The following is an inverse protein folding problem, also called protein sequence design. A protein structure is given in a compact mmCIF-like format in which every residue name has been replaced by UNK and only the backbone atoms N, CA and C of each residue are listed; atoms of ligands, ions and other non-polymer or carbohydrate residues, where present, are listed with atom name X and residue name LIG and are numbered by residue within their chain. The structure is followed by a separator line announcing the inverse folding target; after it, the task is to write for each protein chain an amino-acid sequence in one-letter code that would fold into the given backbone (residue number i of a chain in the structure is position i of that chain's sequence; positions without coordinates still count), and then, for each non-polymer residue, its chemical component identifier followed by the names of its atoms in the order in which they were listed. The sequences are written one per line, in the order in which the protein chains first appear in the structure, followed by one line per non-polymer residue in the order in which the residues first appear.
data_IF_724116158240
#
_entry.id   IF_724116158240
#
_cell.length_a   1.000
_cell.length_b   1.000
_cell.length_c   1.000
_cell.angle_alpha   90.00
_cell.angle_beta   90.00
_cell.angle_gamma   90.00
#
_symmetry.space_group_name_H-M   'P 1'
#
loop_
_entity.id
_entity.type
_entity.pdbx_description
1 polymer ?
#
# COMPACT_ATOMS: atom_id res chain seq x y z
N UNK A 1 -8.72 28.85 -60.37
CA UNK A 1 -9.45 28.15 -60.81
C UNK A 1 -10.75 27.59 -59.79
N UNK A 2 -11.92 28.06 -60.12
CA UNK A 2 -13.16 28.27 -59.49
C UNK A 2 -13.73 26.76 -59.73
N UNK A 3 -13.83 25.91 -58.04
CA UNK A 3 -14.21 24.67 -58.39
C UNK A 3 -15.62 24.62 -58.97
N UNK A 4 -16.25 23.54 -59.49
CA UNK A 4 -17.57 23.32 -59.88
C UNK A 4 -18.94 23.37 -58.73
N UNK A 5 -19.96 23.78 -59.02
CA UNK A 5 -20.97 23.28 -58.18
C UNK A 5 -20.71 21.51 -57.95
N UNK A 6 -21.35 21.80 -56.80
CA UNK A 6 -21.18 20.21 -56.06
C UNK A 6 -22.52 19.71 -55.51
N UNK A 7 -23.27 18.49 -55.58
CA UNK A 7 -24.68 18.27 -54.91
C UNK A 7 -24.54 17.94 -53.07
N UNK A 8 -25.34 18.60 -52.65
CA UNK A 8 -25.82 17.77 -50.93
C UNK A 8 -25.57 16.80 -51.28
N UNK A 9 -24.55 16.23 -51.10
CA UNK A 9 -24.76 14.51 -50.65
C UNK A 9 -23.65 14.13 -50.29
N UNK A 10 -23.00 12.79 -49.36
CA UNK A 10 -22.26 12.31 -48.62
C UNK A 10 -21.30 12.03 -49.58
N UNK A 11 -19.76 12.65 -49.40
CA UNK A 11 -18.65 12.64 -50.57
C UNK A 11 -17.94 11.34 -50.18
N UNK A 12 -17.90 10.42 -50.81
CA UNK A 12 -18.02 8.74 -51.19
C UNK A 12 -16.05 8.76 -50.53
N UNK A 13 -15.37 9.41 -51.49
CA UNK A 13 -14.09 9.26 -51.59
C UNK A 13 -13.65 10.09 -50.13
N UNK A 14 -12.64 9.07 -48.97
CA UNK A 14 -12.55 9.57 -47.49
C UNK A 14 -11.44 11.08 -47.87
N UNK A 15 -10.46 10.97 -48.35
CA UNK A 15 -9.16 11.97 -48.62
C UNK A 15 -10.09 13.32 -49.21
N UNK A 16 -11.00 13.24 -50.55
CA UNK A 16 -11.83 14.52 -50.56
C UNK A 16 -13.13 14.81 -49.91
N UNK A 17 -13.83 14.00 -48.68
CA UNK A 17 -14.44 14.25 -47.63
C UNK A 17 -13.86 14.79 -46.50
N UNK A 18 -12.66 14.09 -45.86
CA UNK A 18 -11.39 15.02 -44.69
C UNK A 18 -10.71 16.17 -45.35
N UNK A 19 -10.89 16.80 -46.26
CA UNK A 19 -10.23 17.93 -46.51
C UNK A 19 -11.42 18.94 -46.90
N UNK A 20 -12.50 18.84 -47.61
CA UNK A 20 -13.98 19.13 -47.71
C UNK A 20 -14.32 19.49 -46.44
N UNK A 21 -14.45 19.09 -45.04
CA UNK A 21 -15.17 18.74 -43.94
C UNK A 21 -13.42 20.18 -43.31
N UNK A 22 -12.75 19.52 -43.46
CA UNK A 22 -11.82 20.86 -42.60
C UNK A 22 -11.68 22.05 -43.01
N UNK A 23 -11.89 22.01 -44.80
CA UNK A 23 -12.51 23.86 -45.12
C UNK A 23 -13.76 24.47 -44.71
N UNK A 24 -15.16 23.58 -44.71
CA UNK A 24 -16.62 23.75 -44.13
C UNK A 24 -16.27 23.89 -42.65
N UNK A 25 -15.64 23.14 -41.99
CA UNK A 25 -15.44 23.42 -40.65
C UNK A 25 -14.98 24.56 -39.94
N UNK A 26 -13.90 25.04 -40.75
CA UNK A 26 -13.13 26.55 -40.68
C UNK A 26 -14.28 27.64 -41.24
N UNK A 27 -14.89 27.41 -42.48
CA UNK A 27 -15.51 28.36 -42.87
C UNK A 27 -17.18 28.69 -41.93
N UNK A 28 -18.17 27.27 -41.41
CA UNK A 28 -18.90 27.90 -40.64
C UNK A 28 -18.69 28.25 -39.59
N UNK A 29 -17.18 27.66 -38.55
CA UNK A 29 -16.77 28.35 -37.70
C UNK A 29 -16.67 29.80 -37.78
N UNK A 30 -15.49 30.63 -38.98
CA UNK A 30 -15.90 31.98 -39.67
C UNK A 30 -16.99 32.93 -39.65
N UNK A 31 -18.11 32.33 -40.18
CA UNK A 31 -19.01 32.79 -40.12
C UNK A 31 -20.04 32.69 -38.96
N UNK A 32 -20.39 31.98 -37.96
CA UNK A 32 -20.27 31.92 -36.43
C UNK A 32 -19.99 32.76 -35.81
N UNK A 33 -18.19 33.29 -35.90
CA UNK A 33 -17.73 34.81 -35.13
C UNK A 33 -18.05 35.53 -36.16
N UNK A 34 -18.18 36.08 -37.15
CA UNK A 34 -18.41 37.22 -37.95
C UNK A 34 -20.50 37.15 -37.05
N UNK A 35 -21.27 36.59 -37.41
CA UNK A 35 -22.59 36.53 -36.59
C UNK A 35 -22.53 37.29 -34.93
N UNK A 36 -21.59 36.48 -34.41
CA UNK A 36 -21.34 36.87 -32.59
C UNK A 36 -21.15 38.32 -32.75
N UNK A 37 -19.99 39.02 -33.55
CA UNK A 37 -19.55 40.45 -33.38
C UNK A 37 -20.98 41.02 -34.19
N UNK A 38 -21.32 40.92 -35.20
CA UNK A 38 -21.74 41.60 -36.08
C UNK A 38 -23.45 42.08 -35.14
N UNK A 39 -24.12 40.74 -34.80
CA UNK A 39 -25.42 40.93 -34.41
C UNK A 39 -25.68 40.68 -32.52
N UNK A 40 -24.30 40.78 -31.78
CA UNK A 40 -23.82 40.60 -30.66
C UNK A 40 -24.94 39.04 -30.02
N UNK A 41 -24.54 37.91 -31.03
CA UNK A 41 -25.48 36.77 -30.54
C UNK A 41 -24.67 35.93 -30.08
N UNK A 42 -24.93 35.22 -29.21
CA UNK A 42 -24.27 33.79 -28.54
C UNK A 42 -24.35 32.42 -29.10
N UNK A 43 -23.06 31.78 -29.84
CA UNK A 43 -23.43 31.22 -31.04
C UNK A 43 -22.67 30.27 -30.53
N UNK A 44 -23.11 28.81 -30.05
CA UNK A 44 -22.10 27.52 -29.98
C UNK A 44 -22.28 26.50 -30.87
N UNK A 45 -21.22 25.73 -31.15
CA UNK A 45 -21.08 25.14 -32.28
C UNK A 45 -20.42 23.68 -31.84
N UNK A 46 -21.29 22.05 -32.31
CA UNK A 46 -20.63 21.33 -31.63
C UNK A 46 -20.43 20.34 -33.50
N UNK A 47 -19.16 19.94 -33.91
CA UNK A 47 -19.66 18.86 -34.39
C UNK A 47 -18.33 18.04 -34.23
N UNK A 48 -18.95 16.61 -34.69
CA UNK A 48 -18.32 15.28 -34.49
C UNK A 48 -17.98 14.74 -36.44
N UNK A 49 -16.57 14.57 -36.34
CA UNK A 49 -16.29 14.18 -37.16
C UNK A 49 -16.62 12.65 -37.32
N UNK A 50 -16.40 11.76 -38.62
CA UNK A 50 -16.52 10.79 -38.78
C UNK A 50 -15.34 9.93 -37.91
N UNK A 51 -14.09 10.41 -37.61
CA UNK A 51 -12.95 10.27 -37.44
C UNK A 51 -12.71 9.73 -35.77
N UNK A 52 -14.06 10.18 -35.36
CA UNK A 52 -14.51 10.40 -34.05
C UNK A 52 -13.63 11.45 -33.45
N UNK A 53 -13.18 12.17 -33.71
CA UNK A 53 -12.46 13.85 -33.49
C UNK A 53 -13.62 14.23 -33.34
N UNK A 54 -14.19 15.39 -32.17
CA UNK A 54 -14.61 16.25 -32.38
C UNK A 54 -14.05 17.94 -32.13
N UNK A 55 -14.85 18.56 -32.63
CA UNK A 55 -14.56 20.60 -33.20
C UNK A 55 -15.55 21.04 -32.20
N UNK A 56 -15.29 22.21 -31.51
CA UNK A 56 -16.19 23.24 -30.88
C UNK A 56 -15.85 24.74 -31.33
N UNK A 57 -16.87 25.41 -31.35
CA UNK A 57 -16.78 26.59 -31.42
C UNK A 57 -17.80 27.42 -30.41
N UNK A 58 -17.08 28.41 -29.17
CA UNK A 58 -18.22 29.50 -28.98
C UNK A 58 -17.73 30.61 -28.69
N UNK A 59 -18.84 31.18 -29.07
CA UNK A 59 -18.74 32.81 -28.89
C UNK A 59 -17.73 33.58 -27.86
N UNK A 60 -16.85 34.17 -27.95
CA UNK A 60 -16.38 34.81 -26.39
C UNK A 60 -17.06 35.73 -25.25
N UNK A 61 -16.43 35.21 -24.14
CA UNK A 61 -17.05 35.60 -23.31
C UNK A 61 -17.69 34.21 -22.44
N UNK A 62 -18.16 33.59 -22.89
CA UNK A 62 -19.57 32.42 -23.18
C UNK A 62 -19.07 31.35 -22.80
N UNK A 63 -19.31 30.36 -22.34
CA UNK A 63 -18.64 28.77 -21.85
C UNK A 63 -20.14 27.82 -22.94
N UNK A 64 -19.33 27.04 -23.54
CA UNK A 64 -20.89 26.03 -24.01
C UNK A 64 -21.69 25.62 -23.25
N UNK A 65 -21.28 25.64 -21.95
CA UNK A 65 -22.14 24.86 -20.86
C UNK A 65 -23.62 26.25 -20.39
N UNK A 66 -22.78 27.39 -20.49
CA UNK A 66 -23.92 28.53 -20.49
C UNK A 66 -24.86 28.80 -21.53
N UNK A 67 -24.61 28.40 -22.63
CA UNK A 67 -25.32 28.74 -23.73
C UNK A 67 -26.29 27.29 -23.58
N UNK A 68 -26.01 25.81 -23.30
CA UNK A 68 -26.50 24.59 -23.29
C UNK A 68 -27.81 25.07 -21.87
N UNK A 69 -27.04 25.85 -20.78
CA UNK A 69 -28.64 26.19 -19.68
C UNK A 69 -28.92 26.81 -19.81
N UNK A 70 -28.89 28.23 -21.00
CA UNK A 70 -30.17 29.27 -21.77
C UNK A 70 -30.82 28.50 -22.53
N UNK A 71 -30.36 27.42 -23.19
CA UNK A 71 -31.00 26.51 -24.61
C UNK A 71 -32.31 25.78 -23.77
N UNK A 72 -31.64 25.10 -22.52
CA UNK A 72 -32.47 23.98 -21.52
C UNK A 72 -33.67 25.29 -20.51
N UNK A 73 -33.30 26.03 -20.42
CA UNK A 73 -33.96 27.18 -19.78
C UNK A 73 -35.37 27.58 -20.94
N UNK A 74 -35.01 28.06 -22.17
CA UNK A 74 -35.60 28.69 -23.21
C UNK A 74 -36.98 27.70 -23.89
N UNK A 75 -36.55 26.04 -23.80
CA UNK A 75 -37.39 24.85 -23.76
C UNK A 75 -38.01 24.49 -22.94
N UNK A 76 -37.82 24.82 -21.72
CA UNK A 76 -38.45 24.04 -20.74
C UNK A 76 -38.05 22.34 -20.61
N UNK A 77 -37.60 21.85 -21.53
CA UNK A 77 -36.86 20.79 -21.43
C UNK A 77 -35.26 20.36 -21.41
N UNK A 78 -35.32 19.53 -20.07
CA UNK A 78 -34.21 19.04 -19.42
C UNK A 78 -33.01 18.14 -20.04
N UNK A 79 -31.97 18.29 -20.34
CA UNK A 79 -31.07 17.27 -21.18
C UNK A 79 -30.20 16.44 -20.41
N UNK A 80 -30.14 17.11 -19.75
CA UNK A 80 -29.54 16.00 -18.47
C UNK A 80 -30.13 14.87 -17.79
N UNK A 81 -31.46 15.47 -17.51
CA UNK A 81 -32.04 15.10 -15.96
C UNK A 81 -32.25 13.23 -15.38
N UNK A 82 -31.96 12.16 -16.73
CA UNK A 82 -32.17 10.95 -15.87
C UNK A 82 -30.97 10.15 -15.83
N UNK A 83 -29.57 10.70 -16.53
CA UNK A 83 -28.36 10.09 -16.56
C UNK A 83 -27.34 10.96 -15.33
N UNK A 84 -27.98 12.04 -15.46
CA UNK A 84 -27.32 12.65 -14.19
C UNK A 84 -27.86 12.82 -13.06
N UNK A 85 -28.82 12.38 -12.67
CA UNK A 85 -30.04 12.39 -11.24
C UNK A 85 -29.33 11.10 -11.02
N UNK A 86 -29.63 9.93 -11.86
CA UNK A 86 -29.13 9.00 -11.41
C UNK A 86 -27.62 8.65 -10.79
N UNK A 87 -26.52 9.04 -11.08
CA UNK A 87 -25.25 9.11 -11.01
C UNK A 87 -25.40 10.36 -9.71
N UNK A 88 -25.95 11.66 -9.49
CA UNK A 88 -26.27 11.68 -8.16
C UNK A 88 -27.27 11.17 -7.37
N UNK A 89 -28.07 9.87 -7.35
CA UNK A 89 -28.78 9.26 -6.37
C UNK A 89 -27.92 8.35 -6.00
N UNK A 90 -26.90 7.62 -7.10
CA UNK A 90 -26.25 6.75 -6.36
C UNK A 90 -25.00 7.24 -5.59
N UNK A 91 -24.21 7.86 -6.16
CA UNK A 91 -23.27 8.84 -5.27
C UNK A 91 -23.75 9.68 -3.55
N UNK A 92 -25.20 9.95 -3.48
CA UNK A 92 -25.80 10.25 -2.36
C UNK A 92 -25.86 9.19 -1.58
N UNK A 93 -26.73 7.85 -2.02
CA UNK A 93 -26.66 6.65 -1.29
C UNK A 93 -25.55 6.29 -0.88
N UNK A 94 -24.36 6.22 -1.95
CA UNK A 94 -23.13 5.60 -0.93
C UNK A 94 -22.50 6.74 -0.17
N UNK A 95 -22.72 7.87 -0.16
CA UNK A 95 -22.13 8.63 0.42
C UNK A 95 -22.76 8.48 2.36
N UNK A 96 -24.05 8.18 2.34
CA UNK A 96 -24.98 7.64 3.38
C UNK A 96 -24.66 6.76 3.86
N UNK A 97 -24.11 5.09 2.91
CA UNK A 97 -23.66 4.11 3.55
C UNK A 97 -22.27 4.33 4.39
N UNK A 98 -21.27 4.98 3.51
CA UNK A 98 -19.88 5.15 3.93
C UNK A 98 -20.15 5.87 5.50
N UNK A 99 -20.76 7.11 5.68
CA UNK A 99 -21.40 7.65 6.77
C UNK A 99 -21.85 6.73 8.09
N UNK A 100 -22.85 5.65 7.90
CA UNK A 100 -23.36 4.69 8.71
C UNK A 100 -22.49 3.88 8.95
N UNK A 101 -21.23 2.81 7.85
CA UNK A 101 -20.68 2.53 8.33
C UNK A 101 -19.72 3.17 9.43
N UNK A 102 -19.03 4.32 8.88
CA UNK A 102 -18.39 5.28 10.04
C UNK A 102 -18.62 5.17 11.40
N UNK A 103 -19.74 5.55 11.66
CA UNK A 103 -20.84 5.38 12.52
C UNK A 103 -20.79 4.45 12.79
N UNK A 104 -20.98 3.01 12.75
CA UNK A 104 -20.86 1.65 13.44
C UNK A 104 -19.45 1.23 13.89
N UNK A 105 -18.46 1.59 13.30
CA UNK A 105 -16.87 1.88 13.53
C UNK A 105 -16.85 2.35 14.53
N UNK A 106 -17.24 3.55 14.72
CA UNK A 106 -17.05 4.37 16.11
C UNK A 106 -17.71 4.01 17.38
N UNK A 107 -19.14 3.65 17.32
CA UNK A 107 -19.97 3.03 17.66
C UNK A 107 -19.13 1.37 18.98
N UNK A 108 -18.98 0.28 17.79
CA UNK A 108 -17.82 0.06 18.11
C UNK A 108 -16.79 -0.29 18.70
N UNK A 109 -16.08 0.92 18.76
CA UNK A 109 -14.79 1.58 19.47
C UNK A 109 -15.12 2.03 20.75
N UNK A 110 -16.29 2.67 20.79
CA UNK A 110 -16.92 3.05 22.41
C UNK A 110 -17.39 4.92 22.13
N UNK A 111 -16.95 5.00 21.09
CA UNK A 111 -17.75 6.39 20.67
C UNK A 111 -18.91 6.71 20.27
N UNK A 112 -19.44 8.24 20.36
CA UNK A 112 -20.42 8.34 19.72
C UNK A 112 -21.46 7.17 20.43
N UNK A 113 -21.65 6.62 21.28
CA UNK A 113 -22.76 6.02 22.01
C UNK A 113 -24.14 6.67 22.37
N UNK A 114 -24.08 7.91 22.99
CA UNK A 114 -25.29 9.00 23.02
C UNK A 114 -26.57 8.71 22.69
N UNK A 115 -26.08 8.39 20.45
CA UNK A 115 -27.55 8.38 20.07
C UNK A 115 -28.25 7.03 19.79
N UNK A 116 -27.62 6.22 20.74
CA UNK A 116 -28.22 4.43 20.48
C UNK A 116 -29.31 4.34 21.52
N UNK A 117 -30.15 3.16 21.09
CA UNK A 117 -31.04 2.82 22.40
C UNK A 117 -30.87 1.97 23.20
N UNK A 118 -31.36 1.32 24.25
CA UNK A 118 -30.77 0.33 25.66
C UNK A 118 -30.76 -0.95 24.68
N UNK A 119 -31.52 -1.18 24.14
CA UNK A 119 -31.75 -2.36 22.90
C UNK A 119 -30.74 -2.63 22.35
N UNK A 120 -30.32 -1.38 21.50
CA UNK A 120 -29.38 -1.50 20.43
C UNK A 120 -27.78 -1.66 21.01
N UNK A 121 -27.37 -0.99 22.34
CA UNK A 121 -26.88 -1.12 23.06
C UNK A 121 -26.21 -1.94 23.53
N UNK A 122 -27.23 -2.88 24.28
CA UNK A 122 -26.82 -4.14 24.12
C UNK A 122 -27.27 -5.18 23.70
N UNK A 123 -27.23 -4.86 22.04
CA UNK A 123 -26.73 -5.92 20.86
C UNK A 123 -25.42 -5.46 20.75
N UNK A 124 -24.98 -4.38 20.89
CA UNK A 124 -23.43 -4.03 20.35
C UNK A 124 -22.74 -4.33 21.50
N UNK A 125 -22.91 -4.65 23.24
CA UNK A 125 -22.19 -4.80 23.60
C UNK A 125 -21.96 -6.85 23.36
N UNK A 126 -22.90 -7.83 22.83
CA UNK A 126 -23.22 -8.45 22.75
C UNK A 126 -22.21 -9.26 21.47
N UNK A 127 -22.60 -8.43 20.24
CA UNK A 127 -21.51 -8.24 19.17
C UNK A 127 -20.28 -8.28 19.62
N UNK A 128 -19.84 -7.05 20.35
CA UNK A 128 -18.64 -7.05 20.34
C UNK A 128 -17.82 -8.02 21.38
N UNK A 129 -18.64 -9.18 22.43
CA UNK A 129 -17.95 -9.81 23.64
C UNK A 129 -18.10 -11.27 22.35
N UNK A 130 -18.76 -11.53 21.59
CA UNK A 130 -18.88 -12.70 20.53
C UNK A 130 -17.49 -12.45 19.99
N UNK A 131 -17.17 -11.30 19.21
CA UNK A 131 -16.19 -11.24 18.70
C UNK A 131 -15.04 -11.33 19.35
N UNK A 132 -15.29 -10.95 20.15
CA UNK A 132 -13.76 -10.90 21.31
C UNK A 132 -13.13 -12.05 21.45
N UNK A 133 -14.43 -12.95 22.04
CA UNK A 133 -14.29 -14.64 22.08
C UNK A 133 -13.64 -15.41 21.01
N UNK A 134 -14.25 -15.57 19.89
CA UNK A 134 -13.58 -16.00 18.55
C UNK A 134 -12.03 -15.47 18.20
N UNK A 135 -11.79 -13.88 18.41
CA UNK A 135 -10.25 -13.06 18.13
C UNK A 135 -9.39 -14.12 19.63
N UNK A 136 -10.08 -14.03 20.82
CA UNK A 136 -9.10 -14.62 21.87
C UNK A 136 -8.66 -16.17 21.28
N UNK A 137 -10.34 -16.97 20.83
CA UNK A 137 -10.03 -18.21 20.96
C UNK A 137 -9.01 -18.25 19.54
N UNK A 138 -8.76 -17.73 18.49
CA UNK A 138 -7.40 -17.85 17.35
C UNK A 138 -6.50 -17.13 18.30
N UNK A 139 -6.24 -16.12 18.70
CA UNK A 139 -4.81 -16.26 19.63
C UNK A 139 -4.53 -17.30 20.44
N UNK A 140 -5.10 -18.11 21.23
CA UNK A 140 -5.10 -19.13 22.10
C UNK A 140 -4.11 -20.23 21.48
N UNK A 141 -5.16 -20.54 20.48
CA UNK A 141 -4.47 -22.04 19.41
C UNK A 141 -3.38 -21.24 19.17
N UNK A 142 -3.24 -20.42 18.00
CA UNK A 142 -1.60 -19.78 17.61
C UNK A 142 -0.86 -20.27 18.66
N UNK A 143 -0.91 -19.12 20.01
CA UNK A 143 0.34 -19.32 21.09
C UNK A 143 0.24 -20.92 21.71
N UNK A 144 -0.33 -21.40 21.55
CA UNK A 144 -0.79 -22.58 22.64
C UNK A 144 0.50 -23.75 21.45
N UNK A 145 -0.02 -23.75 20.17
CA UNK A 145 0.67 -24.41 19.07
C UNK A 145 2.19 -24.00 18.93
N UNK A 146 2.27 -22.59 19.21
CA UNK A 146 3.94 -22.12 18.95
C UNK A 146 4.34 -22.61 20.21
N UNK A 147 3.68 -22.81 21.49
CA UNK A 147 4.32 -23.16 22.48
C UNK A 147 4.97 -24.52 22.29
N UNK A 148 3.76 -25.01 22.17
CA UNK A 148 4.22 -26.91 22.03
C UNK A 148 5.14 -26.96 21.03
N UNK A 149 5.48 -26.49 19.75
CA UNK A 149 6.80 -26.51 18.81
C UNK A 149 7.48 -26.03 19.90
N UNK A 150 7.83 -25.26 19.98
CA UNK A 150 9.19 -24.88 21.17
C UNK A 150 9.42 -25.36 22.32
N UNK A 151 8.42 -25.97 23.31
CA UNK A 151 9.10 -26.91 24.12
C UNK A 151 9.27 -28.30 23.81
N UNK A 152 8.88 -29.30 21.99
CA UNK A 152 9.36 -29.96 21.52
C UNK A 152 11.24 -29.45 20.95
N UNK A 153 11.25 -28.73 20.39
CA UNK A 153 12.38 -27.80 20.08
C UNK A 153 13.43 -28.15 21.39
N UNK A 154 13.39 -27.36 22.65
CA UNK A 154 13.79 -27.72 23.84
C UNK A 154 14.06 -29.23 24.14
N UNK A 155 13.16 -29.85 24.42
CA UNK A 155 13.15 -31.29 24.76
C UNK A 155 14.31 -32.14 23.58
N UNK A 156 14.47 -32.33 22.46
CA UNK A 156 15.10 -32.54 21.41
C UNK A 156 16.02 -31.95 21.59
N UNK A 157 16.72 -30.61 21.59
CA UNK A 157 17.91 -30.01 22.14
C UNK A 157 19.03 -30.70 23.21
N UNK A 158 18.01 -30.83 24.23
CA UNK A 158 18.55 -31.41 26.08
C UNK A 158 18.48 -33.31 25.47
N UNK A 159 17.96 -33.70 24.60
CA UNK A 159 18.50 -34.79 24.47
C UNK A 159 19.68 -34.94 23.30
N UNK A 160 19.88 -34.21 22.66
CA UNK A 160 20.48 -33.99 21.62
C UNK A 160 22.37 -34.28 22.69
N UNK A 161 22.20 -33.12 23.48
CA UNK A 161 23.47 -32.41 23.87
C UNK A 161 23.51 -33.76 25.06
N UNK A 162 22.27 -34.38 26.04
CA UNK A 162 22.97 -35.76 26.45
C UNK A 162 23.61 -36.32 26.08
N UNK A 163 23.41 -37.15 24.88
CA UNK A 163 23.79 -37.93 24.12
C UNK A 163 25.26 -37.53 23.16
N UNK A 164 25.62 -36.38 23.22
CA UNK A 164 26.91 -35.89 22.97
C UNK A 164 28.07 -36.10 24.17
N UNK A 165 27.17 -36.01 25.19
CA UNK A 165 28.29 -35.90 26.26
C UNK A 165 28.59 -36.59 26.75
N UNK A 166 27.41 -38.10 26.54
CA UNK A 166 27.69 -39.91 26.59
C UNK A 166 28.99 -40.23 25.83
N UNK A 167 28.89 -39.79 24.71
CA UNK A 167 29.83 -40.47 23.45
C UNK A 167 31.43 -39.68 23.98
N UNK A 168 31.12 -38.13 24.24
CA UNK A 168 32.17 -37.65 24.93
C UNK A 168 33.20 -38.46 25.93
N UNK A 169 32.21 -38.63 27.45
CA UNK A 169 32.56 -39.39 28.48
C UNK A 169 32.26 -40.93 28.19
N UNK A 170 32.63 -41.68 26.85
CA UNK A 170 33.08 -43.04 26.58
C UNK A 170 34.23 -42.41 25.73
N UNK A 171 34.78 -41.80 25.96
CA UNK A 171 36.28 -41.86 25.37
C UNK A 171 37.45 -41.11 25.87
N UNK A 172 37.01 -41.61 27.33
CA UNK A 172 38.82 -41.73 28.03
C UNK A 172 39.27 -42.71 27.74
N UNK A 173 40.37 -42.92 26.39
CA UNK A 173 41.71 -43.39 26.56
C UNK A 173 42.78 -42.58 27.54
N UNK A 174 42.92 -43.39 28.30
CA UNK A 174 44.07 -42.71 29.14
C UNK A 174 45.56 -43.00 28.75
N UNK A 175 45.95 -42.63 27.79
CA UNK A 175 47.24 -42.63 27.09
C UNK A 175 48.24 -41.25 27.31
N UNK A 176 48.18 -40.71 28.09
CA UNK A 176 49.87 -39.92 28.47
C UNK A 176 49.71 -39.64 29.91
N UNK A 177 50.61 -40.80 30.70
CA UNK A 177 51.37 -40.51 31.62
C UNK A 177 51.70 -39.41 31.96
N UNK A 178 51.62 -38.76 33.14
CA UNK A 178 52.10 -37.31 33.58
C UNK A 178 53.09 -38.10 34.90
N UNK A 179 54.96 -38.24 34.94
CA UNK A 179 55.67 -38.70 35.44
C UNK A 179 55.20 -37.61 36.69
N UNK A 180 55.40 -38.00 38.14
CA UNK A 180 55.52 -36.87 39.18
C UNK A 180 56.66 -36.47 39.53
N UNK A 181 57.10 -35.49 39.51
CA UNK A 181 58.08 -34.64 39.82
C UNK A 181 57.79 -33.42 41.19
N UNK A 182 57.89 -33.97 42.56
CA UNK A 182 57.76 -33.15 43.24
C UNK A 182 58.61 -31.87 43.70
N UNK A 183 57.50 -31.30 44.59
CA UNK A 183 57.93 -30.25 45.05
C UNK A 183 57.68 -28.38 44.41
N UNK A 184 56.78 -27.79 45.08
CA UNK A 184 56.71 -25.99 45.55
C UNK A 184 55.87 -25.67 45.66
N UNK A 185 55.82 -25.34 46.94
CA UNK A 185 54.38 -24.55 46.70
C UNK A 185 54.23 -22.87 46.40
N UNK A 186 53.18 -22.90 45.89
CA UNK A 186 52.90 -21.46 45.88
C UNK A 186 51.42 -21.23 45.03
N UNK A 187 50.25 -20.48 45.83
CA UNK A 187 49.27 -20.07 45.24
C UNK A 187 49.51 -19.63 43.87
N UNK A 188 48.29 -19.26 42.95
CA UNK A 188 48.39 -17.95 41.47
C UNK A 188 46.56 -17.44 42.05
N UNK A 189 46.91 -16.74 42.57
CA UNK A 189 45.68 -15.50 42.80
C UNK A 189 45.98 -14.11 40.87
N UNK A 190 45.17 -14.90 40.42
CA UNK A 190 45.45 -14.39 38.69
C UNK A 190 44.83 -12.46 38.80
N UNK A 191 45.36 -11.48 39.45
CA UNK A 191 45.04 -10.31 39.35
C UNK A 191 45.03 -9.32 37.89
N UNK A 192 43.85 -8.97 37.64
CA UNK A 192 43.38 -7.87 36.40
C UNK A 192 44.88 -6.96 36.38
N UNK A 193 45.34 -6.99 35.58
CA UNK A 193 46.39 -5.56 35.13
C UNK A 193 46.37 -5.15 33.30
N UNK A 194 45.87 -4.31 33.18
CA UNK A 194 45.40 -3.80 31.60
C UNK A 194 47.20 -3.15 31.34
N UNK A 195 47.99 -3.34 29.91
CA UNK A 195 48.89 -2.69 29.98
C UNK A 195 49.44 -3.10 28.51
N UNK A 196 49.16 -2.29 27.62
CA UNK A 196 49.17 -2.02 26.12
C UNK A 196 50.78 -1.41 25.78
N UNK A 197 51.03 -2.59 24.46
CA UNK A 197 52.08 -1.21 23.99
C UNK A 197 53.46 -2.00 23.72
N UNK A 198 54.15 -2.57 22.56
CA UNK A 198 55.14 -2.18 21.80
C UNK A 198 56.40 -3.19 21.77
N UNK A 199 56.07 -3.98 21.50
CA UNK A 199 57.85 -4.27 20.43
C UNK A 199 58.78 -4.79 20.92
N UNK A 200 59.42 -5.78 20.02
CA UNK A 200 60.90 -6.35 19.58
C UNK A 200 61.44 -7.23 20.12
N UNK A 201 61.53 -8.53 18.95
CA UNK A 201 62.80 -9.12 18.82
C UNK A 201 63.09 -10.55 19.49
N UNK A 202 62.77 -11.75 18.44
CA UNK A 202 64.22 -12.22 18.54
C UNK A 202 63.92 -14.09 19.29
N UNK A 203 63.10 -14.75 18.78
CA UNK A 203 63.84 -16.45 19.46
C UNK A 203 62.59 -17.34 18.82
N UNK A 204 63.47 -18.11 17.53
CA UNK A 204 62.65 -19.91 17.27
C UNK A 204 61.52 -20.48 18.54
N UNK A 205 60.84 -20.98 18.30
CA UNK A 205 60.89 -22.09 17.06
C UNK A 205 58.92 -22.98 17.27
N UNK A 206 58.63 -23.27 15.88
CA UNK A 206 57.54 -24.60 16.11
C UNK A 206 56.24 -24.08 15.67
N UNK A 207 56.08 -23.49 15.19
CA UNK A 207 54.71 -23.44 14.31
C UNK A 207 53.60 -25.20 14.76
N UNK A 208 52.57 -24.96 15.61
CA UNK A 208 52.04 -26.04 15.36
C UNK A 208 50.36 -24.89 14.86
N UNK A 209 50.00 -25.71 13.49
CA UNK A 209 48.67 -25.38 12.57
C UNK A 209 47.37 -25.60 13.22
N UNK A 210 46.91 -24.25 13.68
CA UNK A 210 46.08 -23.89 14.77
C UNK A 210 44.67 -23.82 13.41
N UNK A 211 44.00 -25.06 13.79
CA UNK A 211 42.86 -25.38 12.98
C UNK A 211 41.86 -24.31 13.51
N UNK A 212 41.71 -22.89 12.58
CA UNK A 212 40.79 -21.32 12.63
C UNK A 212 39.36 -22.19 12.09
N UNK A 213 38.43 -22.72 12.91
CA UNK A 213 37.26 -22.58 12.30
C UNK A 213 36.66 -21.12 12.60
N UNK A 214 36.57 -20.52 12.00
CA UNK A 214 35.73 -19.47 11.19
C UNK A 214 34.53 -19.72 11.72
N UNK A 215 33.67 -19.02 12.66
CA UNK A 215 32.21 -18.94 12.95
C UNK A 215 32.24 -17.84 11.88
N UNK A 216 31.41 -17.94 11.31
CA UNK A 216 30.70 -16.55 10.42
C UNK A 216 29.68 -16.39 10.92
N UNK A 217 29.82 -14.57 11.13
CA UNK A 217 28.27 -14.07 12.02
C UNK A 217 27.66 -13.50 10.89
N UNK A 218 26.28 -14.70 11.45
CA UNK A 218 25.12 -14.47 10.47
C UNK A 218 24.36 -13.70 11.72
N UNK A 219 24.89 -12.45 11.78
CA UNK A 219 24.15 -11.11 12.56
C UNK A 219 24.13 -10.24 11.79
N UNK A 220 23.05 -9.14 11.13
CA UNK A 220 22.58 -8.75 12.14
C UNK A 220 21.39 -8.24 12.54
N UNK A 221 20.82 -7.86 13.68
CA UNK A 221 19.59 -6.42 13.82
C UNK A 221 18.16 -7.20 14.62
N UNK A 222 18.58 -7.73 15.90
CA UNK A 222 17.78 -7.35 17.07
C UNK A 222 17.99 -5.64 17.58
N UNK A 223 17.70 -5.10 17.27
CA UNK A 223 17.32 -3.42 17.21
C UNK A 223 16.35 -2.84 16.92
N UNK A 224 15.03 -2.87 17.78
CA UNK A 224 13.73 -2.74 17.04
C UNK A 224 12.64 -3.22 18.09
N UNK A 225 13.02 -3.47 19.32
CA UNK A 225 11.49 -3.43 20.38
C UNK A 225 10.87 -1.73 20.35
N UNK A 226 10.48 -1.34 19.77
CA UNK A 226 9.92 -0.39 19.66
C UNK A 226 7.89 -0.33 19.32
N UNK A 227 7.21 -0.31 20.19
CA UNK A 227 6.03 -0.45 20.25
C UNK A 227 5.59 0.38 19.23
N UNK A 228 5.75 0.85 17.93
CA UNK A 228 5.19 2.01 16.78
C UNK A 228 3.95 2.05 17.14
N UNK A 229 2.58 2.63 17.26
CA UNK A 229 1.54 2.82 17.10
C UNK A 229 1.28 3.16 15.33
N UNK A 230 1.06 2.17 14.41
CA UNK A 230 1.16 2.90 13.52
C UNK A 230 -0.04 3.37 12.83
N UNK A 231 -0.05 4.82 12.77
CA UNK A 231 -1.30 5.68 12.02
C UNK A 231 -1.90 5.25 11.24
N UNK A 232 -3.27 4.77 11.38
CA UNK A 232 -4.17 4.18 10.50
C UNK A 232 -5.02 5.63 10.14
N UNK A 233 -4.58 6.50 9.41
CA UNK A 233 -4.61 7.46 8.63
C UNK A 233 -4.84 7.21 7.14
N UNK A 234 -6.49 7.12 6.90
CA UNK A 234 -7.02 7.07 5.73
C UNK A 234 -7.38 9.03 5.11
N UNK A 235 -6.79 9.46 4.78
CA UNK A 235 -7.37 10.61 4.30
C UNK A 235 -6.61 10.22 2.57
#
# INVERSE_FOLDING_TARGET
MGRGKIEIKRIENATNRQVTYSKRRTGIMKKARELTVLCDAQVAIIMFSSTGKYHEFCSPGTDIKTIFDRYQQAIGTSLWNEQYENMQRTLSHLKDINRNLRTEIRQRMGEDLDSLEFDELRGLEQNVDTALKEVRHRKYHVISTQTDTYKKKVKHSYEAYKNLQQELGMREDPAFGFVDNTGVAGGWDGAVALGGGGGGGSGSTVTADMYAFRVVPSQPNLHGMAYGSHDLRLG
#
